data_IF_735553165198
#
_entry.id   IF_735553165198
#
_cell.length_a   1.000
_cell.length_b   1.000
_cell.length_c   1.000
_cell.angle_alpha   90.00
_cell.angle_beta   90.00
_cell.angle_gamma   90.00
#
_symmetry.space_group_name_H-M   'P 1'
#
loop_
_entity.id
_entity.type
_entity.pdbx_description
1 polymer ?
#
# COMPACT_ATOMS: atom_id res chain seq x y z
N UNK A 1 26.15 -20.73 1.99
CA UNK A 1 24.93 -20.43 2.40
C UNK A 1 23.57 -21.67 1.66
N UNK A 2 23.33 -21.48 0.34
CA UNK A 2 22.05 -22.42 -0.36
C UNK A 2 22.37 -23.60 0.05
N UNK A 3 23.35 -24.27 -0.52
CA UNK A 3 24.21 -25.11 -0.52
C UNK A 3 24.53 -26.05 0.47
N UNK A 4 25.19 -25.47 1.67
CA UNK A 4 25.27 -25.65 3.01
C UNK A 4 24.25 -26.44 3.74
N UNK A 5 22.47 -25.56 3.07
CA UNK A 5 21.34 -26.01 3.84
C UNK A 5 20.38 -27.03 3.13
N UNK A 6 20.90 -26.80 2.25
CA UNK A 6 20.74 -28.36 1.09
C UNK A 6 19.18 -27.11 0.30
N UNK A 7 18.83 -26.17 0.42
CA UNK A 7 18.07 -25.62 -0.73
C UNK A 7 18.55 -25.15 -1.87
N UNK A 8 17.45 -26.10 -2.53
CA UNK A 8 17.30 -26.24 -4.00
C UNK A 8 16.66 -24.85 -4.53
N UNK A 9 17.31 -24.23 -5.93
CA UNK A 9 17.06 -23.17 -6.47
C UNK A 9 16.39 -23.76 -7.75
N UNK A 10 15.08 -23.23 -8.36
CA UNK A 10 14.34 -23.55 -9.73
C UNK A 10 15.10 -22.75 -10.32
N UNK A 11 15.43 -21.07 -9.85
CA UNK A 11 15.89 -20.51 -10.69
C UNK A 11 16.70 -19.69 -10.02
N UNK A 12 18.10 -19.48 -10.66
CA UNK A 12 19.40 -18.56 -10.77
C UNK A 12 19.48 -17.86 -11.57
N UNK A 13 19.32 -16.34 -11.87
CA UNK A 13 20.12 -15.34 -12.99
C UNK A 13 20.86 -14.47 -12.35
N UNK A 14 21.76 -13.96 -13.23
CA UNK A 14 22.52 -12.73 -12.70
C UNK A 14 22.46 -11.64 -13.77
N UNK A 15 22.26 -10.54 -14.12
CA UNK A 15 22.42 -9.44 -15.09
C UNK A 15 22.43 -8.20 -14.76
N UNK A 16 22.45 -7.51 -15.94
CA UNK A 16 23.04 -5.98 -15.09
C UNK A 16 21.77 -4.84 -15.78
N UNK A 17 22.01 -4.03 -15.02
CA UNK A 17 21.01 -2.78 -15.20
C UNK A 17 22.24 -1.39 -16.10
N UNK A 18 22.21 -0.97 -17.32
CA UNK A 18 22.76 -0.14 -17.98
C UNK A 18 22.27 1.49 -17.93
N UNK A 19 23.50 2.01 -18.20
CA UNK A 19 22.88 3.17 -18.34
C UNK A 19 23.31 3.83 -20.65
N UNK A 20 21.77 4.00 -20.70
CA UNK A 20 21.67 4.67 -22.14
C UNK A 20 23.40 5.70 -22.47
N UNK A 21 23.69 6.33 -21.90
CA UNK A 21 24.48 7.10 -21.93
C UNK A 21 25.34 7.21 -20.80
N UNK A 22 26.89 6.96 -20.67
CA UNK A 22 27.88 6.94 -20.05
C UNK A 22 28.04 8.66 -19.42
N UNK A 23 27.65 9.94 -20.10
CA UNK A 23 27.55 10.96 -19.47
C UNK A 23 26.61 11.51 -18.57
N UNK A 24 25.11 10.46 -18.36
CA UNK A 24 24.59 10.04 -17.66
C UNK A 24 24.89 9.91 -16.62
N UNK A 25 25.95 9.13 -16.28
CA UNK A 25 26.46 8.42 -14.63
C UNK A 25 26.43 9.56 -13.49
N UNK A 26 27.17 10.71 -13.57
CA UNK A 26 26.82 12.22 -12.83
C UNK A 26 25.55 12.64 -12.47
N UNK A 27 24.62 12.34 -13.33
CA UNK A 27 23.57 13.07 -12.98
C UNK A 27 22.47 12.57 -11.73
N UNK A 28 22.63 13.62 -10.60
CA UNK A 28 21.68 13.31 -9.38
C UNK A 28 20.84 14.07 -9.13
N UNK A 29 19.83 14.78 -10.87
CA UNK A 29 19.12 15.61 -10.36
C UNK A 29 17.38 14.58 -10.59
N UNK A 30 16.70 13.89 -9.39
CA UNK A 30 16.37 13.47 -8.46
C UNK A 30 14.77 13.38 -10.10
N UNK A 31 14.40 14.38 -10.57
CA UNK A 31 13.16 14.81 -11.42
C UNK A 31 13.89 14.55 -12.79
N UNK A 32 14.62 13.72 -12.93
CA UNK A 32 15.89 14.14 -14.61
C UNK A 32 16.33 12.44 -14.17
N UNK A 33 16.28 12.10 -13.37
CA UNK A 33 17.33 10.77 -13.08
C UNK A 33 17.38 9.62 -14.55
N UNK A 34 18.48 9.17 -14.67
CA UNK A 34 18.67 8.29 -15.79
C UNK A 34 17.88 7.50 -16.14
N UNK A 35 16.78 7.20 -16.54
CA UNK A 35 16.25 5.45 -16.49
C UNK A 35 17.42 4.45 -16.96
N UNK A 36 17.25 3.59 -16.71
CA UNK A 36 18.14 2.41 -16.82
C UNK A 36 18.12 1.29 -18.13
N UNK A 37 17.95 0.91 -18.70
CA UNK A 37 18.64 -0.57 -19.28
C UNK A 37 18.49 -1.62 -18.97
N UNK A 38 18.01 -2.83 -19.61
CA UNK A 38 18.29 -4.09 -19.35
C UNK A 38 18.38 -4.54 -20.52
N UNK A 39 18.93 -5.80 -20.93
CA UNK A 39 19.09 -6.31 -22.41
C UNK A 39 18.04 -7.34 -22.94
N UNK A 40 17.22 -7.50 -23.58
CA UNK A 40 16.23 -8.31 -24.16
C UNK A 40 16.78 -10.08 -23.63
N UNK A 41 17.77 -10.36 -23.70
CA UNK A 41 18.04 -11.95 -23.14
C UNK A 41 17.63 -11.85 -21.78
N UNK A 42 18.19 -10.90 -21.05
CA UNK A 42 18.27 -10.82 -19.17
C UNK A 42 16.95 -10.44 -18.69
N UNK A 43 15.95 -9.61 -19.45
CA UNK A 43 14.79 -9.29 -19.61
C UNK A 43 13.89 -10.48 -19.36
N UNK A 44 13.85 -11.22 -20.90
CA UNK A 44 12.98 -12.51 -21.13
C UNK A 44 13.78 -13.72 -20.07
N UNK A 45 14.72 -14.03 -19.71
CA UNK A 45 14.73 -14.86 -18.59
C UNK A 45 14.14 -14.53 -17.29
N UNK A 46 13.65 -13.18 -16.95
CA UNK A 46 12.81 -12.74 -15.74
C UNK A 46 11.49 -12.83 -16.28
N UNK A 47 11.18 -12.44 -16.93
CA UNK A 47 9.95 -13.27 -17.91
C UNK A 47 9.35 -14.59 -17.50
N UNK A 48 9.99 -15.73 -18.14
CA UNK A 48 10.13 -16.54 -18.07
C UNK A 48 10.32 -17.03 -16.63
N UNK A 49 11.22 -16.71 -15.49
CA UNK A 49 11.03 -17.01 -14.01
C UNK A 49 9.74 -16.58 -13.89
N UNK A 50 9.07 -15.10 -13.69
CA UNK A 50 7.53 -14.94 -13.05
C UNK A 50 6.65 -15.64 -13.68
N UNK A 51 6.75 -16.68 -15.03
CA UNK A 51 5.84 -17.24 -15.67
C UNK A 51 4.90 -16.42 -16.90
N UNK A 52 5.57 -15.53 -17.18
CA UNK A 52 4.95 -14.66 -18.34
C UNK A 52 5.70 -14.88 -19.57
N UNK A 53 5.49 -15.11 -20.53
CA UNK A 53 5.73 -14.83 -22.22
C UNK A 53 7.02 -14.46 -22.81
N UNK A 54 7.84 -14.93 -23.10
CA UNK A 54 9.15 -13.96 -23.87
C UNK A 54 8.82 -12.94 -24.87
N UNK A 55 9.54 -11.93 -24.82
CA UNK A 55 8.93 -10.78 -25.80
C UNK A 55 10.23 -10.84 -27.20
N UNK A 56 9.92 -10.56 -28.10
CA UNK A 56 10.73 -10.15 -29.75
C UNK A 56 11.04 -8.33 -29.98
N UNK A 57 12.03 -8.24 -30.41
CA UNK A 57 12.52 -6.92 -30.71
C UNK A 57 13.06 -6.79 -32.12
N UNK A 58 12.49 -5.91 -33.49
CA UNK A 58 13.30 -6.05 -34.37
C UNK A 58 14.72 -5.18 -34.13
N UNK A 59 15.28 -4.80 -35.36
CA UNK A 59 16.44 -4.46 -35.14
C UNK A 59 16.09 -3.15 -34.86
N UNK A 60 17.67 -2.17 -33.80
CA UNK A 60 17.39 -0.56 -33.59
C UNK A 60 16.27 -0.40 -33.30
N UNK A 61 15.12 -1.42 -32.22
CA UNK A 61 14.17 -0.90 -31.74
C UNK A 61 14.10 -1.22 -30.26
N UNK A 62 13.08 -0.41 -29.38
CA UNK A 62 13.43 -0.91 -28.35
C UNK A 62 12.10 -0.75 -27.22
N UNK A 63 11.45 -1.58 -26.57
CA UNK A 63 10.13 -1.22 -25.92
C UNK A 63 10.42 -0.97 -24.49
N UNK A 64 9.79 -0.72 -23.48
CA UNK A 64 9.73 -0.36 -22.07
C UNK A 64 9.05 -0.97 -21.44
N UNK A 65 9.42 -1.61 -19.80
CA UNK A 65 8.31 -2.31 -18.71
C UNK A 65 8.24 -1.16 -17.55
N UNK A 66 7.05 -0.64 -17.35
CA UNK A 66 6.43 -0.22 -16.30
C UNK A 66 6.15 -0.71 -15.07
N UNK A 67 6.09 0.21 -13.67
CA UNK A 67 6.08 -0.36 -12.71
C UNK A 67 4.45 -0.38 -12.85
N UNK A 68 3.63 -1.17 -12.23
CA UNK A 68 2.15 -1.44 -11.83
C UNK A 68 1.43 0.07 -10.65
N UNK A 69 2.70 0.71 -10.65
CA UNK A 69 2.06 1.62 -9.58
C UNK A 69 2.48 3.17 -10.13
N UNK A 70 3.04 3.31 -11.72
CA UNK A 70 2.98 4.06 -12.81
C UNK A 70 1.46 4.70 -13.39
N UNK A 71 0.84 5.71 -13.38
CA UNK A 71 -0.40 6.17 -13.71
C UNK A 71 -0.15 6.33 -15.51
N UNK A 72 -1.63 5.90 -16.29
CA UNK A 72 -1.71 6.01 -17.69
C UNK A 72 -1.22 7.32 -18.48
N UNK A 73 -1.66 8.28 -17.76
CA UNK A 73 -0.92 9.77 -18.24
C UNK A 73 0.85 10.09 -17.83
N UNK A 74 1.08 9.43 -17.15
CA UNK A 74 2.97 9.52 -16.96
C UNK A 74 3.41 8.56 -17.88
N UNK A 75 2.77 7.46 -17.91
CA UNK A 75 3.42 6.21 -19.15
C UNK A 75 3.15 6.76 -20.54
N UNK A 76 2.13 7.59 -20.64
CA UNK A 76 2.05 7.89 -22.63
C UNK A 76 2.68 9.45 -22.39
N UNK A 77 2.83 10.31 -21.39
CA UNK A 77 3.20 11.54 -21.67
C UNK A 77 4.81 11.02 -22.01
N UNK A 78 5.29 9.95 -20.43
CA UNK A 78 6.79 9.70 -21.07
C UNK A 78 6.84 9.04 -22.56
N UNK A 79 6.37 8.24 -23.25
CA UNK A 79 6.44 7.78 -24.44
C UNK A 79 6.22 8.45 -25.19
N UNK A 80 5.50 9.67 -25.37
CA UNK A 80 5.31 10.56 -26.51
C UNK A 80 6.38 11.47 -26.66
N UNK A 81 7.41 11.72 -25.45
CA UNK A 81 8.48 12.25 -25.66
C UNK A 81 9.89 11.42 -25.79
N UNK A 82 9.69 9.99 -25.49
CA UNK A 82 11.15 9.05 -26.05
C UNK A 82 10.33 8.32 -26.97
N UNK A 83 10.12 8.81 -28.49
CA UNK A 83 9.61 8.14 -29.06
C UNK A 83 11.24 7.44 -30.24
N UNK A 84 12.20 7.72 -29.69
CA UNK A 84 13.61 7.97 -29.81
C UNK A 84 14.41 8.09 -28.98
N UNK A 85 15.43 7.09 -28.11
CA UNK A 85 16.61 7.12 -27.62
C UNK A 85 17.83 7.39 -28.31
N UNK A 86 18.35 7.94 -28.11
CA UNK A 86 19.96 8.38 -27.93
C UNK A 86 21.10 7.58 -26.99
N UNK A 87 21.67 6.87 -27.28
CA UNK A 87 22.45 5.99 -26.74
C UNK A 87 23.91 6.05 -26.85
N UNK A 88 25.21 5.39 -26.32
CA UNK A 88 26.41 5.64 -26.26
C UNK A 88 26.98 4.38 -27.91
N UNK A 89 25.65 3.57 -28.05
CA UNK A 89 25.50 2.85 -29.29
C UNK A 89 24.98 2.96 -29.85
N UNK A 90 24.18 3.91 -30.23
CA UNK A 90 23.33 4.08 -31.06
C UNK A 90 22.33 4.66 -31.09
N UNK A 91 21.04 4.79 -32.20
CA UNK A 91 19.61 5.72 -31.90
C UNK A 91 18.69 4.16 -31.82
N UNK A 92 18.21 4.14 -30.90
CA UNK A 92 17.05 2.93 -30.82
C UNK A 92 15.74 3.94 -31.22
N UNK A 93 14.73 3.51 -31.82
CA UNK A 93 13.44 4.05 -32.05
C UNK A 93 12.61 2.39 -31.50
N UNK A 94 11.01 3.75 -30.56
CA UNK A 94 10.20 2.88 -29.94
C UNK A 94 9.57 1.53 -30.76
N UNK A 95 9.58 0.41 -30.40
CA UNK A 95 8.45 -0.38 -30.87
C UNK A 95 7.10 0.00 -31.08
N UNK A 96 6.41 -1.05 -32.15
CA UNK A 96 5.08 -0.54 -32.11
C UNK A 96 4.28 -1.37 -30.88
N UNK A 97 4.76 -2.40 -30.09
CA UNK A 97 4.70 -2.03 -28.67
C UNK A 97 5.44 -1.57 -27.41
N UNK A 98 5.30 -0.78 -27.49
CA UNK A 98 5.72 0.50 -26.88
C UNK A 98 5.76 0.35 -25.13
N UNK A 99 5.17 -0.79 -24.32
CA UNK A 99 5.01 -0.83 -23.13
C UNK A 99 4.72 -2.11 -22.75
N UNK A 100 5.07 -2.69 -21.54
CA UNK A 100 4.68 -3.77 -21.00
C UNK A 100 4.54 -3.49 -19.03
N UNK A 101 3.25 -4.11 -18.58
CA UNK A 101 3.37 -3.32 -17.02
C UNK A 101 2.87 -5.03 -16.06
N UNK A 102 3.39 -5.73 -16.44
CA UNK A 102 3.08 -7.05 -15.82
C UNK A 102 4.19 -6.90 -14.63
N UNK A 103 3.60 -7.45 -13.71
CA UNK A 103 4.69 -7.22 -12.45
C UNK A 103 5.89 -7.89 -11.93
N UNK A 104 7.26 -7.00 -12.49
CA UNK A 104 8.33 -7.62 -12.29
C UNK A 104 9.25 -7.41 -11.03
N UNK A 105 8.39 -7.06 -9.76
CA UNK A 105 9.17 -6.42 -8.81
C UNK A 105 9.91 -5.54 -8.69
N UNK A 106 9.35 -4.48 -7.76
CA UNK A 106 10.19 -3.47 -7.49
C UNK A 106 11.50 -3.30 -7.19
N UNK A 107 12.62 -4.38 -7.16
CA UNK A 107 13.73 -4.34 -7.44
C UNK A 107 14.78 -4.14 -8.94
N UNK A 108 13.85 -4.23 -9.97
CA UNK A 108 14.29 -4.06 -11.09
C UNK A 108 14.18 -3.00 -11.47
N UNK A 109 13.62 -2.29 -10.92
CA UNK A 109 13.95 -0.67 -11.69
C UNK A 109 14.82 0.37 -10.62
N UNK A 110 15.28 1.61 -11.00
CA UNK A 110 16.16 2.21 -9.77
C UNK A 110 15.14 3.21 -9.26
N UNK A 111 15.37 4.11 -8.29
CA UNK A 111 14.63 4.40 -7.27
C UNK A 111 13.80 5.15 -7.45
N UNK A 112 14.43 6.27 -8.58
CA UNK A 112 14.12 7.58 -9.21
C UNK A 112 13.08 7.29 -10.14
N UNK A 113 12.93 6.12 -10.97
CA UNK A 113 11.88 5.75 -12.22
C UNK A 113 11.71 5.23 -12.19
N UNK A 114 10.23 5.01 -12.50
CA UNK A 114 9.19 3.67 -12.68
C UNK A 114 9.25 2.75 -14.24
N UNK A 115 10.19 3.35 -14.91
CA UNK A 115 10.11 3.13 -16.12
C UNK A 115 11.43 2.08 -16.30
N UNK A 116 11.39 0.73 -16.98
CA UNK A 116 13.01 0.52 -17.70
C UNK A 116 12.85 0.51 -19.25
N UNK A 117 13.79 0.70 -20.01
CA UNK A 117 14.18 0.35 -20.80
C UNK A 117 14.41 -0.94 -21.52
N UNK A 118 14.02 -1.64 -22.08
CA UNK A 118 14.76 -3.07 -23.09
C UNK A 118 15.09 -2.56 -24.00
N UNK A 119 16.76 -3.10 -24.36
CA UNK A 119 17.06 -2.99 -25.22
C UNK A 119 17.86 -4.10 -26.29
N UNK A 120 18.01 -4.28 -27.70
CA UNK A 120 18.39 -4.95 -27.85
C UNK A 120 20.24 -5.97 -27.24
N UNK A 121 20.83 -6.81 -27.28
CA UNK A 121 21.83 -7.65 -26.65
C UNK A 121 22.73 -6.63 -27.05
N UNK A 122 23.02 -6.48 -28.40
CA UNK A 122 24.47 -6.04 -28.93
C UNK A 122 24.35 -4.53 -28.61
N UNK A 123 23.43 -3.83 -27.93
CA UNK A 123 22.83 -2.20 -27.77
C UNK A 123 23.83 -3.05 -26.24
N UNK A 124 23.46 -3.25 -25.28
CA UNK A 124 23.49 -3.69 -24.21
C UNK A 124 25.70 -4.04 -23.83
N UNK A 125 25.90 -4.34 -24.70
CA UNK A 125 26.86 -4.86 -24.87
C UNK A 125 28.06 -3.69 -24.85
N UNK A 126 27.75 -2.49 -25.30
CA UNK A 126 28.45 -1.50 -25.36
C UNK A 126 27.81 -0.10 -24.46
N UNK A 127 27.46 -0.41 -23.49
CA UNK A 127 27.03 0.75 -22.53
C UNK A 127 27.42 0.47 -21.19
N UNK A 128 27.88 1.03 -20.37
CA UNK A 128 28.06 0.78 -19.47
C UNK A 128 27.04 0.55 -17.92
N UNK A 129 27.91 -0.96 -17.57
CA UNK A 129 26.47 -1.48 -16.83
C UNK A 129 26.99 -0.67 -15.27
N UNK A 130 25.71 0.06 -14.56
CA UNK A 130 25.58 0.76 -13.34
C UNK A 130 25.31 -0.51 -12.06
N UNK A 131 24.50 -1.48 -12.21
CA UNK A 131 24.05 -2.31 -11.51
C UNK A 131 23.81 -3.75 -11.71
N UNK A 132 24.41 -4.45 -10.79
CA UNK A 132 24.75 -6.34 -11.09
C UNK A 132 23.51 -6.63 -10.15
N UNK A 133 22.67 -7.44 -10.70
CA UNK A 133 21.46 -8.43 -9.90
C UNK A 133 21.41 -9.49 -10.20
N UNK A 134 21.25 -10.37 -9.19
CA UNK A 134 20.94 -11.96 -9.27
C UNK A 134 19.36 -11.79 -8.34
N UNK A 135 19.02 -12.55 -9.23
CA UNK A 135 17.14 -13.24 -8.68
C UNK A 135 17.78 -14.56 -8.34
N UNK A 136 17.31 -15.12 -7.54
CA UNK A 136 16.76 -16.06 -7.15
C UNK A 136 15.37 -16.98 -6.99
N UNK A 137 15.12 -18.10 -7.32
CA UNK A 137 13.80 -18.70 -6.69
C UNK A 137 14.19 -20.02 -6.42
N UNK A 138 13.58 -19.97 -4.86
CA UNK A 138 14.24 -21.62 -4.31
C UNK A 138 13.01 -22.33 -4.79
N UNK A 139 13.29 -23.82 -4.64
CA UNK A 139 12.37 -24.49 -5.01
C UNK A 139 10.83 -24.93 -3.86
N UNK A 140 11.45 -24.26 -2.64
CA UNK A 140 10.58 -23.82 -1.49
C UNK A 140 10.81 -22.77 -0.92
N UNK A 141 9.84 -22.21 -0.06
CA UNK A 141 10.12 -20.97 0.83
C UNK A 141 10.92 -21.28 1.34
N UNK A 142 12.03 -20.40 1.46
CA UNK A 142 12.77 -20.32 2.77
C UNK A 142 11.90 -20.32 4.50
N UNK A 143 12.38 -20.35 5.00
CA UNK A 143 11.82 -20.36 7.13
C UNK A 143 12.59 -19.29 7.36
N UNK A 144 11.33 -18.48 8.19
CA UNK A 144 12.01 -17.06 8.75
C UNK A 144 13.51 -16.97 8.98
N UNK A 145 14.11 -18.44 10.24
CA UNK A 145 14.96 -18.18 10.95
C UNK A 145 16.21 -18.24 9.78
N UNK A 146 16.08 -19.12 8.78
CA UNK A 146 17.04 -19.37 7.50
C UNK A 146 17.21 -17.64 6.31
N UNK A 147 15.93 -17.43 6.24
CA UNK A 147 15.83 -15.99 5.49
C UNK A 147 16.91 -15.02 6.62
N UNK A 148 16.63 -15.04 7.48
CA UNK A 148 17.15 -14.19 8.59
C UNK A 148 18.93 -14.09 8.51
N UNK A 149 19.37 -15.59 8.94
CA UNK A 149 20.42 -16.39 8.86
C UNK A 149 21.05 -15.42 8.05
N UNK A 150 20.48 -15.64 6.17
CA UNK A 150 21.53 -15.71 5.19
C UNK A 150 21.47 -13.84 5.22
N UNK A 151 20.62 -12.93 5.50
CA UNK A 151 20.42 -11.48 5.93
C UNK A 151 21.40 -11.49 6.54
N UNK A 152 21.69 -11.49 7.82
CA UNK A 152 22.91 -11.58 8.23
C UNK A 152 24.28 -11.96 8.09
N UNK A 153 24.49 -12.82 7.46
CA UNK A 153 25.88 -13.39 7.35
C UNK A 153 25.95 -12.62 5.63
N UNK A 154 25.13 -12.24 4.87
CA UNK A 154 25.25 -11.49 3.70
C UNK A 154 26.06 -10.06 4.42
N UNK A 155 24.68 -9.39 5.17
CA UNK A 155 25.59 -8.63 5.48
C UNK A 155 26.65 -7.92 6.33
N UNK A 156 27.05 -9.32 7.02
CA UNK A 156 28.45 -9.39 7.85
C UNK A 156 29.35 -9.27 6.87
N UNK A 157 29.15 -10.03 5.71
CA UNK A 157 30.55 -10.30 4.33
C UNK A 157 30.39 -8.89 3.67
N UNK A 158 28.88 -8.23 3.43
CA UNK A 158 29.19 -7.29 2.46
C UNK A 158 28.58 -5.54 3.31
N UNK A 159 29.10 -4.97 3.89
CA UNK A 159 28.59 -4.31 4.55
C UNK A 159 27.84 -2.94 3.35
N UNK A 160 26.68 -2.34 3.90
CA UNK A 160 25.77 -1.72 2.72
C UNK A 160 26.37 -0.25 2.42
N UNK A 161 27.58 0.07 3.21
CA UNK A 161 28.12 1.14 2.80
C UNK A 161 30.03 0.60 2.81
N UNK A 162 30.50 0.67 1.59
CA UNK A 162 32.17 0.19 1.54
C UNK A 162 32.84 1.67 1.43
N UNK A 163 33.81 1.86 1.75
CA UNK A 163 34.83 3.09 1.70
C UNK A 163 34.98 3.51 0.03
N UNK A 164 35.01 2.27 -0.83
CA UNK A 164 35.29 2.38 -2.67
C UNK A 164 33.55 2.96 -3.00
N UNK A 165 32.83 3.19 -2.40
CA UNK A 165 31.22 3.43 -2.63
C UNK A 165 30.45 2.73 -3.50
N UNK A 166 30.88 1.36 -3.29
CA UNK A 166 30.01 0.69 -3.83
C UNK A 166 28.78 -0.22 -2.89
N UNK A 167 27.60 -0.33 -3.02
CA UNK A 167 26.51 -0.66 -1.92
C UNK A 167 26.18 -2.19 -2.77
N UNK A 168 25.99 -3.04 -1.31
CA UNK A 168 25.54 -4.15 -1.73
C UNK A 168 24.27 -4.70 -0.82
N UNK A 169 23.06 -5.04 -1.56
CA UNK A 169 22.27 -5.17 -1.05
C UNK A 169 21.19 -6.59 -1.10
N UNK A 170 20.67 -7.14 -0.15
CA UNK A 170 19.84 -8.38 -0.43
C UNK A 170 18.50 -7.88 0.23
N UNK A 171 17.37 -8.81 -0.78
CA UNK A 171 16.15 -8.60 -0.69
C UNK A 171 15.70 -9.80 -0.34
N UNK A 172 15.03 -10.82 0.62
CA UNK A 172 14.03 -12.10 1.04
C UNK A 172 12.62 -11.68 0.72
N UNK A 173 12.33 -12.63 0.00
CA UNK A 173 10.62 -12.47 0.24
C UNK A 173 9.99 -12.56 1.18
N UNK A 174 10.79 -13.90 1.91
CA UNK A 174 9.92 -14.05 3.46
C UNK A 174 10.10 -12.98 4.56
N UNK A 175 11.37 -12.35 4.46
CA UNK A 175 11.46 -11.65 5.06
C UNK A 175 10.53 -10.07 5.02
N UNK A 176 10.46 -9.71 3.59
CA UNK A 176 9.66 -8.82 3.82
C UNK A 176 8.16 -8.85 3.89
N UNK A 177 7.82 -10.57 3.64
CA UNK A 177 6.16 -10.80 3.65
C UNK A 177 5.99 -10.29 5.27
N UNK A 178 6.79 -11.27 5.73
CA UNK A 178 6.81 -11.03 7.68
C UNK A 178 7.09 -9.59 8.35
N UNK A 179 7.61 -9.08 7.72
CA UNK A 179 7.75 -7.58 8.24
C UNK A 179 6.65 -6.71 7.81
N UNK A 180 5.83 -7.18 6.77
CA UNK A 180 4.54 -6.35 6.22
C UNK A 180 3.33 -6.71 7.03
N UNK A 181 3.45 -7.82 7.57
CA UNK A 181 2.26 -8.37 8.46
C UNK A 181 2.42 -8.18 9.66
N UNK A 182 3.69 -8.16 10.34
CA UNK A 182 3.89 -7.41 11.48
C UNK A 182 3.57 -6.05 11.38
N UNK A 183 4.09 -5.53 10.71
CA UNK A 183 3.44 -3.82 10.08
C UNK A 183 2.15 -3.37 10.06
N UNK A 184 1.28 -4.23 9.48
CA UNK A 184 0.10 -4.07 9.19
C UNK A 184 -0.75 -4.35 10.41
N UNK A 185 -0.37 -5.40 11.41
CA UNK A 185 -0.72 -5.75 12.47
C UNK A 185 -0.55 -4.82 13.54
N UNK A 186 0.81 -4.36 13.68
CA UNK A 186 0.78 -3.26 14.64
C UNK A 186 0.03 -2.05 14.28
N UNK A 187 0.24 -1.98 12.91
CA UNK A 187 -0.87 -0.70 12.83
C UNK A 187 -2.42 -0.64 12.92
N UNK A 188 -2.49 -1.68 12.36
CA UNK A 188 -4.45 -1.98 12.65
C UNK A 188 -4.51 -2.20 14.01
N UNK A 189 -4.20 -2.94 15.10
CA UNK A 189 -4.28 -2.94 16.62
C UNK A 189 -3.85 -1.54 16.95
N UNK A 190 -3.21 -0.62 16.56
CA UNK A 190 -2.99 0.84 16.91
C UNK A 190 -3.93 1.51 17.02
N UNK A 191 -4.52 1.54 15.80
CA UNK A 191 -5.57 2.19 14.84
C UNK A 191 -6.63 1.74 15.76
N UNK A 192 -6.96 0.22 15.83
CA UNK A 192 -8.51 0.34 16.46
C UNK A 192 -8.66 0.07 18.35
N UNK A 193 -7.30 0.17 18.53
CA UNK A 193 -7.16 0.71 19.85
C UNK A 193 -7.41 2.46 20.31
N UNK A 194 -6.71 2.86 19.81
CA UNK A 194 -7.26 4.29 19.34
C UNK A 194 -8.82 4.42 19.28
N UNK A 195 -9.24 4.28 18.22
CA UNK A 195 -10.71 3.60 17.81
C UNK A 195 -11.76 3.67 19.39
N UNK A 196 -11.65 2.69 20.12
CA UNK A 196 -12.27 1.88 21.10
C UNK A 196 -11.98 2.92 22.12
N UNK A 197 -10.47 3.27 22.69
CA UNK A 197 -10.69 4.53 23.51
C UNK A 197 -11.51 5.96 23.30
N UNK A 198 -11.13 6.46 22.21
CA UNK A 198 -11.72 7.80 21.44
C UNK A 198 -13.26 6.85 21.71
N UNK A 199 -13.81 6.00 21.45
CA UNK A 199 -14.97 5.64 21.86
C UNK A 199 -15.90 5.82 22.92
N UNK A 200 -15.37 4.76 23.88
CA UNK A 200 -15.29 4.82 25.40
C UNK A 200 -15.34 6.54 25.83
N UNK A 201 -14.08 7.10 25.87
CA UNK A 201 -14.65 8.72 25.72
C UNK A 201 -15.18 9.73 25.91
N UNK A 202 -15.81 9.35 24.63
CA UNK A 202 -17.14 9.84 23.82
C UNK A 202 -18.40 9.58 24.53
N UNK A 203 -18.54 8.08 25.08
CA UNK A 203 -18.90 7.31 25.42
C UNK A 203 -20.09 8.04 26.88
N UNK A 204 -18.49 7.79 28.01
CA UNK A 204 -18.53 8.63 28.59
C UNK A 204 -18.64 9.80 29.26
N UNK A 205 -18.10 10.78 28.01
CA UNK A 205 -18.75 12.00 28.60
C UNK A 205 -20.11 12.29 28.09
N UNK A 206 -20.46 11.82 27.03
CA UNK A 206 -22.57 11.55 26.99
C UNK A 206 -23.26 11.11 28.15
N UNK A 207 -22.59 9.92 28.62
CA UNK A 207 -23.34 9.40 29.75
C UNK A 207 -23.10 10.55 31.06
N UNK A 208 -22.45 10.85 31.10
CA UNK A 208 -22.04 11.82 32.09
C UNK A 208 -22.97 13.20 32.28
N UNK A 209 -23.29 13.81 30.83
CA UNK A 209 -24.17 15.09 30.30
C UNK A 209 -25.72 14.65 30.81
N UNK A 210 -25.70 12.97 30.07
CA UNK A 210 -27.15 12.67 30.65
C UNK A 210 -27.49 12.75 32.30
N UNK A 211 -26.30 11.98 32.52
CA UNK A 211 -26.88 12.29 34.19
C UNK A 211 -27.12 13.63 34.52
N UNK A 212 -26.31 14.67 34.59
CA UNK A 212 -26.58 16.29 34.95
C UNK A 212 -27.71 16.57 34.14
N UNK A 213 -28.25 16.22 33.10
CA UNK A 213 -29.29 16.66 32.51
C UNK A 213 -30.67 15.93 33.22
N UNK A 214 -30.36 15.07 33.73
CA UNK A 214 -31.36 14.02 33.87
C UNK A 214 -31.79 14.45 35.35
N UNK A 215 -31.25 15.26 35.93
CA UNK A 215 -31.49 15.90 37.19
C UNK A 215 -32.30 17.09 37.13
N UNK A 216 -31.93 18.08 36.24
CA UNK A 216 -33.07 19.08 35.62
C UNK A 216 -34.05 18.56 35.21
N UNK A 217 -34.28 17.74 34.75
CA UNK A 217 -35.23 16.92 33.69
C UNK A 217 -36.23 15.90 34.94
N UNK A 218 -35.67 15.61 35.92
CA UNK A 218 -37.20 15.43 37.19
C UNK A 218 -37.25 16.39 37.26
N UNK A 219 -36.71 17.66 38.18
CA UNK A 219 -37.32 18.61 38.27
C UNK A 219 -38.26 19.35 37.67
N UNK A 220 -38.05 19.42 35.96
CA UNK A 220 -39.54 19.85 35.05
C UNK A 220 -40.28 18.63 35.01
N UNK A 221 -39.76 17.53 34.58
CA UNK A 221 -41.09 16.24 35.10
C UNK A 221 -42.08 16.62 36.46
N UNK A 222 -41.05 16.99 37.15
CA UNK A 222 -42.19 16.76 38.30
C UNK A 222 -43.15 17.79 38.43
N UNK A 223 -42.95 19.19 37.92
CA UNK A 223 -43.51 20.35 37.56
C UNK A 223 -44.53 19.46 36.47
N UNK A 224 -44.56 19.38 35.31
CA UNK A 224 -45.11 19.08 33.91
C UNK A 224 -46.22 17.59 34.92
N UNK A 225 -45.47 17.06 35.92
CA UNK A 225 -46.49 15.74 36.19
C UNK A 225 -47.88 15.95 37.37
N UNK A 226 -47.26 17.42 38.12
CA UNK A 226 -48.28 18.20 38.63
C UNK A 226 -49.21 18.93 37.90
N UNK A 227 -48.48 19.02 36.42
CA UNK A 227 -49.97 19.69 35.36
C UNK A 227 -50.55 19.00 34.74
N UNK A 228 -50.70 17.71 35.03
CA UNK A 228 -51.59 16.44 34.02
C UNK A 228 -51.23 15.71 33.34
N UNK A 229 -50.21 15.99 32.76
CA UNK A 229 -49.50 15.06 31.78
C UNK A 229 -49.28 13.55 31.76
N UNK A 230 -49.69 12.79 30.80
CA UNK A 230 -49.60 11.74 30.66
C UNK A 230 -48.24 11.30 31.08
N UNK A 231 -47.74 10.01 31.23
CA UNK A 231 -46.37 9.22 31.38
C UNK A 231 -46.22 8.98 30.45
N UNK A 232 -46.88 8.55 29.06
CA UNK A 232 -46.61 7.60 28.09
C UNK A 232 -46.08 8.46 26.83
N UNK A 233 -46.10 9.92 27.33
CA UNK A 233 -45.81 10.79 26.31
C UNK A 233 -44.51 11.47 26.43
N UNK A 234 -44.29 11.78 27.39
CA UNK A 234 -42.87 11.56 28.71
C UNK A 234 -41.56 10.67 27.58
N UNK A 235 -41.94 9.59 27.74
CA UNK A 235 -40.80 8.34 27.41
C UNK A 235 -40.76 8.67 25.54
N UNK A 236 -41.78 9.36 25.21
CA UNK A 236 -41.55 9.22 23.14
C UNK A 236 -40.93 10.55 23.10
N UNK A 237 -40.88 11.64 24.03
CA UNK A 237 -40.18 12.58 23.85
C UNK A 237 -39.09 12.93 24.31
N UNK A 238 -38.24 11.97 25.50
CA UNK A 238 -37.23 11.51 25.15
C UNK A 238 -36.49 10.48 24.51
N UNK A 239 -36.99 9.60 23.82
CA UNK A 239 -36.57 8.72 23.00
C UNK A 239 -36.16 9.46 21.48
N UNK A 240 -37.21 10.83 20.85
CA UNK A 240 -36.59 11.52 20.22
C UNK A 240 -35.79 12.45 20.27
N UNK A 241 -35.64 13.15 21.63
CA UNK A 241 -34.52 14.21 22.17
C UNK A 241 -33.26 13.02 21.91
N UNK A 242 -33.25 12.04 22.35
CA UNK A 242 -31.95 10.80 22.87
C UNK A 242 -31.18 10.81 21.51
N UNK A 243 -32.39 10.27 20.74
CA UNK A 243 -32.36 9.99 19.24
C UNK A 243 -31.62 11.06 18.09
N UNK A 244 -32.18 12.18 18.88
CA UNK A 244 -31.46 13.13 17.99
C UNK A 244 -29.96 14.12 18.19
N UNK A 245 -29.62 13.79 19.60
CA UNK A 245 -28.72 14.59 20.20
C UNK A 245 -27.57 12.92 19.68
N UNK A 246 -27.97 11.69 19.37
CA UNK A 246 -26.40 10.75 19.42
C UNK A 246 -26.49 11.09 17.46
N UNK A 247 -27.89 10.73 17.00
CA UNK A 247 -27.99 11.18 15.50
C UNK A 247 -26.84 11.78 15.00
N UNK A 248 -27.37 12.98 14.96
CA UNK A 248 -26.53 14.31 14.61
C UNK A 248 -25.05 13.95 14.32
N UNK A 249 -23.93 14.02 15.72
CA UNK A 249 -23.25 13.48 15.61
C UNK A 249 -22.08 12.69 14.51
N UNK A 250 -23.43 11.49 14.59
CA UNK A 250 -23.21 9.78 13.88
C UNK A 250 -23.14 10.75 12.35
N UNK A 251 -24.24 11.29 11.86
CA UNK A 251 -24.63 11.52 10.76
C UNK A 251 -23.58 12.70 10.17
N UNK A 252 -22.92 13.55 10.55
CA UNK A 252 -21.76 14.56 10.49
C UNK A 252 -20.41 13.97 10.34
N UNK A 253 -20.26 13.04 11.28
CA UNK A 253 -19.18 11.61 11.07
C UNK A 253 -19.04 11.14 9.78
N UNK A 254 -20.29 10.30 9.88
CA UNK A 254 -20.66 9.53 8.01
C UNK A 254 -20.00 10.24 7.13
N UNK A 255 -21.30 11.60 7.10
CA UNK A 255 -20.55 12.50 5.98
C UNK A 255 -19.20 12.84 5.45
N UNK A 256 -17.95 13.37 7.03
CA UNK A 256 -16.89 13.98 6.63
C UNK A 256 -16.33 12.84 6.30
N UNK A 257 -16.71 11.46 6.92
CA UNK A 257 -15.78 10.04 6.75
C UNK A 257 -15.70 9.60 5.27
N UNK A 258 -17.24 9.90 4.48
CA UNK A 258 -17.70 9.46 3.10
C UNK A 258 -16.77 10.65 2.15
N UNK A 259 -16.44 11.72 2.40
CA UNK A 259 -15.66 12.38 1.73
C UNK A 259 -14.44 12.33 1.62
N UNK A 260 -13.14 11.52 3.03
CA UNK A 260 -12.22 11.45 3.25
C UNK A 260 -12.25 10.11 2.28
N UNK A 261 -12.86 9.10 2.53
CA UNK A 261 -12.78 7.84 1.75
C UNK A 261 -12.57 8.23 0.21
N UNK A 262 -13.84 8.97 -0.51
CA UNK A 262 -13.72 9.27 -1.54
C UNK A 262 -12.60 9.89 -2.35
N UNK A 263 -11.93 10.67 -1.63
CA UNK A 263 -10.71 11.24 -2.03
C UNK A 263 -9.74 10.46 -2.07
N UNK A 264 -9.54 9.96 -0.78
CA UNK A 264 -8.31 8.75 -0.65
C UNK A 264 -8.51 7.81 -1.84
N UNK A 265 -9.57 7.10 -2.57
CA UNK A 265 -9.56 5.99 -3.46
C UNK A 265 -9.47 6.55 -4.77
N UNK A 266 -9.84 7.81 -4.61
CA UNK A 266 -9.19 8.72 -5.93
C UNK A 266 -7.85 8.66 -5.83
N UNK A 267 -7.12 9.32 -5.17
CA UNK A 267 -5.90 9.45 -4.82
C UNK A 267 -4.51 8.57 -5.29
N UNK A 268 -5.21 7.49 -4.16
CA UNK A 268 -4.21 6.09 -4.33
C UNK A 268 -4.77 4.58 -5.19
N UNK A 269 -5.85 5.11 -6.18
CA UNK A 269 -6.45 4.45 -7.15
C UNK A 269 -5.39 3.34 -7.61
N UNK A 270 -4.42 3.95 -8.08
CA UNK A 270 -3.61 3.30 -8.86
C UNK A 270 -2.81 2.01 -7.97
N UNK A 271 -2.48 2.29 -6.59
CA UNK A 271 -1.69 1.37 -5.85
C UNK A 271 -2.50 0.66 -5.25
N UNK A 272 -3.99 1.00 -5.32
CA UNK A 272 -5.11 0.23 -4.80
C UNK A 272 -5.25 -0.90 -5.93
N UNK A 273 -5.34 -1.06 -6.88
CA UNK A 273 -5.83 -1.45 -8.23
C UNK A 273 -4.05 -2.68 -7.83
N UNK A 274 -3.13 -2.52 -8.20
CA UNK A 274 -1.81 -2.86 -8.49
C UNK A 274 -1.85 -3.90 -7.14
N UNK A 275 -1.98 -3.71 -5.96
CA UNK A 275 -1.36 -4.09 -4.65
C UNK A 275 -2.56 -5.26 -3.90
N UNK A 276 -3.27 -4.34 -3.76
CA UNK A 276 -5.12 -4.84 -3.10
C UNK A 276 -6.04 -5.24 -4.07
N UNK A 277 -6.16 -4.67 -5.09
CA UNK A 277 -7.71 -5.41 -5.50
C UNK A 277 -8.87 -4.70 -4.69
N UNK A 278 -9.35 -3.42 -5.98
CA UNK A 278 -10.82 -2.97 -5.28
C UNK A 278 -11.88 -3.65 -4.68
N UNK A 279 -12.01 -4.67 -5.01
CA UNK A 279 -12.94 -5.63 -4.62
C UNK A 279 -12.38 -6.38 -2.80
N UNK A 280 -11.20 -6.49 -2.63
CA UNK A 280 -10.92 -6.59 -1.72
C UNK A 280 -10.66 -5.83 -0.83
N UNK A 281 -10.57 -4.26 -1.01
CA UNK A 281 -10.25 -3.05 0.00
C UNK A 281 -11.86 -2.71 0.07
N UNK A 282 -12.58 -3.31 -0.38
CA UNK A 282 -14.12 -2.57 -0.32
C UNK A 282 -14.42 -3.69 0.74
N UNK A 283 -14.67 -4.96 0.40
CA UNK A 283 -14.94 -5.97 1.70
C UNK A 283 -14.09 -5.67 3.02
N UNK A 284 -13.09 -5.18 2.94
CA UNK A 284 -12.64 -4.80 4.37
C UNK A 284 -13.08 -3.28 5.12
N UNK A 285 -13.17 -2.67 4.34
CA UNK A 285 -14.19 -1.26 4.90
C UNK A 285 -15.61 -1.27 5.13
N UNK A 286 -16.59 -2.84 4.49
CA UNK A 286 -16.92 -3.54 4.81
C UNK A 286 -17.46 -4.09 6.06
N UNK A 287 -16.32 -4.52 6.76
CA UNK A 287 -16.44 -5.75 7.88
C UNK A 287 -15.83 -4.38 9.22
N UNK A 288 -15.20 -3.60 8.69
CA UNK A 288 -14.64 -2.28 9.63
C UNK A 288 -15.57 -1.55 10.03
N UNK A 289 -16.94 -1.29 9.23
CA UNK A 289 -18.25 -0.47 9.66
C UNK A 289 -19.09 -1.31 9.99
N UNK A 290 -19.00 -2.30 9.84
CA UNK A 290 -19.88 -3.53 10.51
C UNK A 290 -19.58 -3.86 11.86
N UNK A 291 -18.30 -3.93 11.98
CA UNK A 291 -18.18 -3.69 13.56
C UNK A 291 -18.08 -2.48 14.27
N UNK A 292 -18.08 -1.51 13.52
CA UNK A 292 -18.18 0.06 14.54
C UNK A 292 -19.94 0.28 14.94
N UNK A 293 -20.63 -0.23 13.45
CA UNK A 293 -22.02 -0.20 13.78
C UNK A 293 -22.36 -1.32 14.71
N UNK A 294 -21.86 -2.34 15.08
CA UNK A 294 -22.08 -3.27 16.16
C UNK A 294 -22.38 -2.74 17.59
N UNK A 295 -20.74 -2.11 17.41
CA UNK A 295 -20.92 -1.22 19.11
C UNK A 295 -21.33 -0.29 19.39
N UNK A 296 -22.12 0.63 18.37
CA UNK A 296 -22.38 1.60 17.95
C UNK A 296 -23.81 1.24 18.80
N UNK A 297 -24.75 0.14 17.99
CA UNK A 297 -25.61 -0.80 18.34
C UNK A 297 -25.60 -1.02 19.89
N UNK A 298 -24.78 -2.06 20.08
CA UNK A 298 -24.79 -2.49 21.56
C UNK A 298 -24.78 -1.10 22.81
N UNK A 299 -24.14 -0.38 21.89
CA UNK A 299 -24.16 1.23 23.17
C UNK A 299 -25.10 1.41 23.39
N UNK A 300 -25.87 1.84 21.73
CA UNK A 300 -26.97 2.79 21.87
C UNK A 300 -28.37 1.45 22.86
N UNK A 301 -28.57 0.66 22.77
CA UNK A 301 -28.90 -0.69 23.32
C UNK A 301 -28.57 -0.03 25.05
N UNK A 302 -27.45 -0.63 25.32
CA UNK A 302 -27.04 -0.26 26.97
C UNK A 302 -27.50 1.36 27.50
N UNK A 303 -27.41 2.56 26.95
CA UNK A 303 -27.62 3.93 27.67
C UNK A 303 -29.16 3.68 27.40
N UNK A 304 -29.64 2.98 26.52
CA UNK A 304 -30.87 3.29 26.51
C UNK A 304 -31.63 2.35 27.66
N UNK A 305 -31.28 1.51 28.11
CA UNK A 305 -31.79 0.39 29.64
C UNK A 305 -31.13 1.54 30.59
N UNK A 306 -30.27 1.94 30.88
CA UNK A 306 -29.86 2.69 31.88
C UNK A 306 -30.85 3.94 32.23
N UNK A 307 -31.26 4.43 30.90
CA UNK A 307 -31.73 5.83 30.89
C UNK A 307 -33.19 5.14 31.22
N UNK A 308 -33.84 4.48 30.82
CA UNK A 308 -35.35 4.02 31.37
C UNK A 308 -35.55 3.18 32.70
N UNK A 309 -34.27 2.38 33.30
CA UNK A 309 -33.95 2.18 34.93
C UNK A 309 -33.89 3.78 35.84
N UNK A 310 -32.91 4.89 35.59
CA UNK A 310 -32.87 6.32 35.60
C UNK A 310 -34.33 7.10 36.15
N UNK A 311 -35.50 6.47 35.03
CA UNK A 311 -36.94 7.49 34.96
C UNK A 311 -37.70 7.03 35.90
N UNK A 312 -37.38 5.82 36.17
CA UNK A 312 -38.48 4.76 37.30
C UNK A 312 -37.89 4.45 38.98
#
# INVERSE_FOLDING_TARGET
>A
FLGEHGIKTDYDCTFSLYLPRKADFYSRMKYDFPVVAISLSDYNQIREMLGYGQISLSENQFTTQWQTISTEEDRDSFLADHDTVMTDAGVLTLSSHSFYEEPMGETLYNSYTDVLYIFPDDVCENLLPVMQNRYIITAENLSYENARELEKDFTDQYPELTSAGVSYGIRLQTLQINSTKASNFILQASLLYCAVVLMVICLTILSLQQLLDADKYEYRFSILRNLGVEQQRIGKLVLKQLGLWFGLPILVAVFVSTIVIAYFIQTISAEISAYIGFGTFMLQIGITVGILTLLLVCYFISTWILFKRSIH
#
